data_IF_718843387347
#
_entry.id   IF_718843387347
#
_cell.length_a   1.000
_cell.length_b   1.000
_cell.length_c   1.000
_cell.angle_alpha   90.00
_cell.angle_beta   90.00
_cell.angle_gamma   90.00
#
_symmetry.space_group_name_H-M   'P 1'
#
loop_
_entity.id
_entity.type
_entity.pdbx_description
1 polymer ?
#
# COMPACT_ATOMS: atom_id res chain seq x y z
N UNK A 1 2.56 16.55 21.65
CA UNK A 1 1.55 15.99 21.08
C UNK A 1 1.69 15.48 19.72
N UNK A 2 1.15 14.54 19.21
CA UNK A 2 1.04 14.51 17.81
C UNK A 2 0.12 15.63 17.05
N UNK A 3 0.26 17.05 15.85
CA UNK A 3 -0.59 17.57 15.86
C UNK A 3 -1.88 16.85 15.11
N UNK A 4 -2.83 16.70 15.54
CA UNK A 4 -3.95 16.22 14.94
C UNK A 4 -4.08 16.94 13.23
N UNK A 5 -3.79 15.99 12.68
CA UNK A 5 -4.49 16.00 11.01
C UNK A 5 -6.18 16.43 11.33
N UNK A 6 -6.49 17.67 10.94
CA UNK A 6 -7.75 18.43 11.17
C UNK A 6 -8.50 16.76 11.09
N UNK A 7 -10.07 17.06 11.92
CA UNK A 7 -10.97 15.85 11.54
C UNK A 7 -11.04 15.92 10.53
N UNK A 8 -11.58 16.84 9.34
CA UNK A 8 -11.57 16.68 8.00
C UNK A 8 -11.01 16.18 6.94
N UNK A 9 -9.65 16.18 7.25
CA UNK A 9 -8.73 16.02 6.40
C UNK A 9 -8.36 14.50 5.60
N UNK A 10 -9.02 13.79 4.82
CA UNK A 10 -8.86 12.82 4.42
C UNK A 10 -6.97 12.46 4.50
N UNK A 11 -6.88 10.78 5.14
CA UNK A 11 -5.61 10.50 5.26
C UNK A 11 -5.46 9.60 4.65
N UNK A 12 -4.37 9.78 3.57
CA UNK A 12 -3.86 7.72 3.39
C UNK A 12 -2.38 7.77 3.82
N UNK A 13 -2.58 6.39 4.51
CA UNK A 13 -0.75 6.19 4.66
C UNK A 13 0.27 5.51 3.88
N UNK A 14 0.98 5.14 3.66
CA UNK A 14 1.50 4.06 3.00
C UNK A 14 3.00 4.32 2.78
N UNK A 15 3.75 3.30 2.66
CA UNK A 15 4.95 3.49 2.04
C UNK A 15 5.72 2.45 1.35
N UNK A 16 7.28 2.81 0.94
CA UNK A 16 7.87 1.59 0.54
C UNK A 16 8.55 0.51 0.74
N UNK A 17 8.61 -0.92 0.74
CA UNK A 17 8.93 -1.95 1.01
C UNK A 17 8.76 -1.88 2.91
N UNK A 18 9.83 -2.23 3.59
CA UNK A 18 9.70 -1.48 4.76
C UNK A 18 8.74 -0.13 5.75
N UNK A 19 8.36 0.30 5.08
CA UNK A 19 7.92 1.55 5.02
C UNK A 19 6.16 1.26 4.86
N UNK A 20 6.09 0.27 3.81
CA UNK A 20 4.59 -0.05 3.78
C UNK A 20 4.50 -1.21 4.94
N UNK A 21 5.60 -1.99 5.56
CA UNK A 21 5.04 -2.55 6.59
C UNK A 21 4.67 -1.82 7.89
N UNK A 22 5.70 -0.64 8.07
CA UNK A 22 5.05 0.16 9.09
C UNK A 22 3.85 0.98 8.86
N UNK A 23 3.64 1.24 7.41
CA UNK A 23 2.39 1.59 7.38
C UNK A 23 0.98 0.86 7.74
N UNK A 24 1.36 -0.78 7.31
CA UNK A 24 0.09 -1.60 7.11
C UNK A 24 -0.41 -1.60 8.90
N UNK A 25 0.85 -1.64 9.31
CA UNK A 25 0.75 -2.12 11.54
C UNK A 25 0.68 -0.96 12.10
N UNK A 26 0.46 0.14 11.39
CA UNK A 26 -0.38 1.68 11.84
C UNK A 26 -1.78 2.33 11.59
N UNK A 27 -1.83 1.77 10.21
CA UNK A 27 -2.92 2.45 9.50
C UNK A 27 -4.47 2.31 10.46
N UNK A 28 -5.03 1.32 10.79
CA UNK A 28 -6.15 1.49 12.17
C UNK A 28 -5.84 2.32 13.21
N UNK A 29 -4.75 3.01 13.10
CA UNK A 29 -4.60 4.18 14.56
C UNK A 29 -4.63 5.05 14.13
N UNK A 30 -4.33 5.27 12.72
CA UNK A 30 -4.16 6.97 12.17
C UNK A 30 -5.44 7.45 11.49
N UNK A 31 -6.33 6.78 11.73
CA UNK A 31 -7.79 7.11 11.23
C UNK A 31 -7.92 7.35 9.53
N UNK A 32 -6.89 6.21 9.03
CA UNK A 32 -6.84 6.40 7.47
C UNK A 32 -7.69 5.90 6.61
N UNK A 33 -8.57 7.05 5.53
CA UNK A 33 -9.30 6.22 5.07
C UNK A 33 -8.48 5.12 4.08
N UNK A 34 -7.57 5.28 3.51
CA UNK A 34 -6.61 4.19 3.00
C UNK A 34 -5.99 4.05 3.18
N UNK A 35 -4.74 2.90 2.43
CA UNK A 35 -3.44 2.43 2.35
C UNK A 35 -2.33 2.20 1.12
N UNK A 36 -1.21 2.92 0.70
CA UNK A 36 -1.06 2.70 -0.42
C UNK A 36 0.74 1.62 -0.20
N UNK A 37 0.79 0.50 -0.56
CA UNK A 37 1.94 0.11 -0.41
C UNK A 37 2.93 -0.02 -1.86
N UNK A 38 3.67 0.30 -1.84
CA UNK A 38 4.83 0.04 -2.82
C UNK A 38 5.96 -1.04 -2.30
N UNK A 39 6.08 -2.15 -3.59
CA UNK A 39 6.71 -3.31 -3.02
C UNK A 39 6.50 -3.75 -1.52
N UNK A 40 5.67 -4.22 -1.34
CA UNK A 40 5.51 -4.83 0.11
C UNK A 40 6.09 -6.03 0.52
N UNK A 41 7.21 -6.28 0.99
CA UNK A 41 8.50 -7.14 0.96
C UNK A 41 7.46 -8.16 2.15
N UNK A 42 6.81 -9.39 0.90
CA UNK A 42 5.86 -10.42 1.88
C UNK A 42 6.61 -11.31 2.53
N UNK A 43 7.88 -11.78 1.80
CA UNK A 43 8.44 -12.45 2.65
C UNK A 43 9.77 -11.93 2.88
N UNK A 44 10.46 -12.38 4.40
CA UNK A 44 11.98 -11.78 4.43
C UNK A 44 13.27 -12.10 3.75
N UNK A 45 14.09 -12.01 4.14
CA UNK A 45 15.47 -12.35 3.44
C UNK A 45 15.51 -13.69 4.18
N UNK A 46 15.16 -13.70 5.47
CA UNK A 46 14.99 -14.74 6.37
C UNK A 46 14.03 -15.68 6.37
N UNK A 47 12.95 -15.84 5.10
CA UNK A 47 12.00 -16.83 5.13
C UNK A 47 10.83 -16.71 5.86
N UNK A 48 10.51 -15.76 6.75
CA UNK A 48 9.30 -15.53 7.56
C UNK A 48 8.56 -14.76 6.69
N UNK A 49 7.29 -15.22 6.62
CA UNK A 49 6.12 -15.28 5.99
C UNK A 49 5.44 -13.32 6.85
N UNK A 50 4.90 -11.92 6.03
CA UNK A 50 4.18 -11.08 6.35
C UNK A 50 2.80 -11.17 6.01
N UNK A 51 2.21 -12.01 5.38
CA UNK A 51 1.34 -12.67 4.76
C UNK A 51 -0.21 -11.55 6.16
N UNK A 52 -0.08 -12.22 7.08
CA UNK A 52 -0.39 -11.75 8.21
C UNK A 52 -0.57 -10.15 9.03
N UNK A 53 0.64 -9.50 8.87
CA UNK A 53 0.47 -8.41 8.55
C UNK A 53 -0.65 -7.37 7.57
N UNK A 54 0.12 -8.01 6.40
CA UNK A 54 -1.04 -7.09 5.14
C UNK A 54 -2.19 -7.45 5.06
N UNK A 55 -2.72 -8.57 5.50
CA UNK A 55 -3.93 -9.03 5.99
C UNK A 55 -4.87 -8.54 6.78
N UNK A 56 -4.18 -7.91 7.76
CA UNK A 56 -4.88 -7.39 9.14
C UNK A 56 -5.34 -5.96 8.38
N UNK A 57 -5.09 -5.60 7.23
CA UNK A 57 -4.93 -3.96 7.08
C UNK A 57 -6.61 -3.74 6.63
N UNK A 58 -7.21 -2.82 7.66
CA UNK A 58 -8.85 -2.93 7.49
C UNK A 58 -9.32 -2.28 6.62
N UNK A 59 -8.55 -1.50 5.85
CA UNK A 59 -8.81 0.13 5.15
C UNK A 59 -8.67 -0.34 3.87
N UNK A 60 -9.64 0.31 2.67
CA UNK A 60 -8.88 0.02 1.34
C UNK A 60 -7.63 0.52 0.95
N UNK A 61 -7.25 -0.71 0.54
CA UNK A 61 -5.39 -0.94 -0.13
C UNK A 61 -5.45 -1.00 -1.52
N UNK A 62 -4.05 -0.28 -1.87
CA UNK A 62 -3.42 -0.44 -3.36
C UNK A 62 -2.33 -1.03 -2.78
N UNK A 63 -2.32 -2.04 -3.51
CA UNK A 63 -0.26 -2.90 -3.93
C UNK A 63 -0.12 -2.54 -5.06
N UNK A 64 1.16 -2.14 -5.36
CA UNK A 64 2.25 -1.69 -6.22
C UNK A 64 2.78 -2.68 -5.95
N UNK A 65 3.03 -3.79 -7.28
CA UNK A 65 3.89 -4.90 -7.30
C UNK A 65 4.47 -5.52 -8.02
N UNK A 66 6.29 -5.18 -8.26
CA UNK A 66 6.63 -5.94 -9.30
C UNK A 66 6.26 -7.22 -9.44
N UNK A 67 6.55 -7.61 -11.00
CA UNK A 67 6.51 -9.47 -10.99
C UNK A 67 7.41 -9.73 -10.73
N UNK A 68 8.55 -9.21 -10.99
CA UNK A 68 10.05 -10.09 -10.64
C UNK A 68 10.69 -9.53 -8.97
N UNK A 69 9.21 -9.09 -8.06
CA UNK A 69 10.02 -8.81 -6.70
C UNK A 69 10.42 -10.01 -6.06
N UNK A 70 11.55 -10.70 -5.51
CA UNK A 70 11.97 -11.94 -4.53
C UNK A 70 11.21 -11.35 -3.33
N UNK A 71 10.77 -10.64 -2.84
CA UNK A 71 9.60 -10.46 -1.79
C UNK A 71 8.59 -11.43 -2.05
N UNK A 72 8.08 -11.38 -2.87
CA UNK A 72 7.30 -12.09 -3.42
C UNK A 72 5.44 -11.14 -3.08
N UNK A 73 4.24 -11.79 -3.59
CA UNK A 73 3.16 -10.76 -3.91
C UNK A 73 2.16 -11.83 -3.16
N UNK A 74 1.46 -11.06 -2.71
CA UNK A 74 0.19 -11.13 -2.18
C UNK A 74 -1.23 -10.91 -3.33
N UNK A 75 -1.94 -11.98 -2.94
CA UNK A 75 -3.21 -11.93 -4.00
C UNK A 75 -4.35 -10.83 -3.38
N UNK A 76 -5.05 -10.66 -4.31
CA UNK A 76 -5.88 -9.39 -4.01
C UNK A 76 -7.04 -9.89 -3.31
N UNK A 77 -7.65 -8.98 -2.54
CA UNK A 77 -8.65 -9.66 -1.54
C UNK A 77 -9.99 -8.58 -1.31
N UNK A 78 -11.29 -8.42 -0.68
CA UNK A 78 -12.37 -7.73 -0.77
C UNK A 78 -11.76 -6.27 -0.41
N UNK A 79 -10.82 -5.90 0.04
CA UNK A 79 -9.92 -4.65 0.55
C UNK A 79 -8.74 -4.10 0.14
N UNK A 80 -8.10 -4.79 -0.66
CA UNK A 80 -6.71 -5.19 -1.47
C UNK A 80 -7.40 -5.18 -3.21
N UNK A 81 -6.83 -3.87 -3.68
CA UNK A 81 -5.86 -3.70 -4.91
C UNK A 81 -4.82 -4.71 -5.17
N UNK A 82 -4.33 -5.64 -5.80
CA UNK A 82 -2.99 -5.71 -6.35
C UNK A 82 -2.93 -5.57 -7.76
N UNK A 83 -2.12 -4.42 -8.08
CA UNK A 83 -1.26 -3.88 -9.83
C UNK A 83 -0.09 -4.88 -9.76
N UNK A 84 -0.38 -5.69 -10.91
CA UNK A 84 1.16 -6.03 -11.22
C UNK A 84 1.93 -5.15 -12.04
N UNK A 85 3.37 -4.58 -11.73
CA UNK A 85 4.07 -4.10 -12.70
C UNK A 85 5.01 -4.85 -13.69
N UNK A 86 4.30 -5.28 -14.81
CA UNK A 86 5.15 -6.17 -15.21
C UNK A 86 6.58 -5.81 -15.87
N UNK A 87 7.53 -6.38 -15.36
CA UNK A 87 9.05 -6.36 -15.75
C UNK A 87 9.72 -5.58 -14.38
N UNK A 88 8.95 -5.17 -13.47
CA UNK A 88 9.43 -4.31 -12.20
C UNK A 88 9.96 -5.23 -11.02
N UNK A 89 11.39 -4.96 -10.40
CA UNK A 89 11.65 -5.18 -9.43
C UNK A 89 11.06 -5.04 -8.23
N UNK A 90 11.85 -4.94 -7.16
CA UNK A 90 11.52 -4.90 -5.70
C UNK A 90 11.87 -3.21 -5.71
N UNK A 91 12.92 -2.65 -6.44
CA UNK A 91 12.70 -1.16 -6.86
C UNK A 91 12.00 -0.28 -7.43
N UNK A 92 10.91 -0.82 -7.75
CA UNK A 92 9.82 -0.23 -8.96
C UNK A 92 10.88 0.99 -10.18
N UNK A 93 11.81 1.45 -10.28
CA UNK A 93 11.87 2.45 -10.97
C UNK A 93 11.82 2.49 -12.35
N UNK A 94 11.82 1.09 -12.81
CA UNK A 94 11.28 1.24 -14.55
C UNK A 94 9.68 1.08 -14.78
N UNK A 95 9.03 1.48 -13.26
CA UNK A 95 7.33 1.70 -13.73
C UNK A 95 6.83 3.24 -13.27
N UNK A 96 7.35 4.00 -12.58
CA UNK A 96 7.65 5.22 -12.11
C UNK A 96 6.37 5.75 -12.71
N UNK A 97 6.44 5.98 -13.97
CA UNK A 97 5.16 6.28 -14.87
C UNK A 97 3.47 5.70 -14.64
N UNK A 98 3.47 4.50 -14.72
CA UNK A 98 2.85 3.81 -14.38
C UNK A 98 1.97 3.43 -12.82
N UNK A 99 3.02 3.79 -12.06
CA UNK A 99 2.77 3.68 -10.77
C UNK A 99 2.12 4.76 -9.92
N UNK A 100 2.84 6.33 -10.62
CA UNK A 100 1.84 7.47 -10.58
C UNK A 100 0.83 7.37 -11.18
N UNK A 101 -0.08 7.09 -12.33
CA UNK A 101 -1.21 6.77 -12.68
C UNK A 101 -2.35 5.72 -11.93
N UNK A 102 -1.66 5.05 -12.15
CA UNK A 102 -2.56 3.77 -11.04
C UNK A 102 -2.75 4.39 -9.71
N UNK A 103 -1.66 5.38 -9.19
CA UNK A 103 -2.38 5.65 -8.12
C UNK A 103 -3.16 6.73 -7.76
N UNK A 104 -3.01 7.95 -8.91
CA UNK A 104 -3.74 8.79 -8.69
C UNK A 104 -5.25 8.50 -9.35
N UNK A 105 -5.14 7.93 -10.30
CA UNK A 105 -6.80 7.12 -10.62
C UNK A 105 -6.80 6.24 -9.17
N UNK A 106 -6.51 5.22 -8.55
CA UNK A 106 -7.15 5.18 -7.33
C UNK A 106 -7.64 6.28 -5.64
N UNK A 107 -6.60 7.41 -5.73
CA UNK A 107 -6.47 7.88 -4.82
C UNK A 107 -7.88 9.15 -5.55
N UNK A 108 -8.66 9.46 -6.70
CA UNK A 108 -9.19 10.52 -6.67
C UNK A 108 -11.05 10.09 -6.34
N UNK A 109 -11.34 8.58 -6.58
CA UNK A 109 -12.90 8.32 -5.15
C UNK A 109 -12.39 8.12 -4.09
N UNK A 110 -11.42 7.64 -3.82
CA UNK A 110 -11.09 7.75 -2.04
C UNK A 110 -11.46 8.54 -1.57
N UNK A 111 -10.87 10.57 -2.05
CA UNK A 111 -10.39 11.68 -1.69
C UNK A 111 -11.34 12.53 -2.09
N UNK A 112 -12.55 11.93 -2.69
CA UNK A 112 -13.56 12.78 -2.79
C UNK A 112 -14.63 12.62 -2.01
N UNK A 113 -15.40 14.37 -1.21
CA UNK A 113 -16.21 14.08 0.18
C UNK A 113 -17.15 13.52 -0.45
N UNK A 114 -18.28 12.76 0.65
CA UNK A 114 -19.51 12.22 0.09
C UNK A 114 -20.54 13.68 -0.38
N UNK A 115 -21.11 13.57 -1.46
CA UNK A 115 -21.73 14.16 -2.08
C UNK A 115 -23.44 14.20 -1.25
#
# INVERSE_FOLDING_TARGET
>A
AQDAIGEDVALVVGGRSSGARVAARTSARTGACGYLALAFPLVSPRGVTRVAELDAVAVPALVLQGDRDPFGMRDPAERRIVHVLVGADHSLRSRVGEIHAVTTAWLGPLLRPPV
#
